data_IF_748330429694
#
_entry.id   IF_748330429694
#
_cell.length_a   1.000
_cell.length_b   1.000
_cell.length_c   1.000
_cell.angle_alpha   90.00
_cell.angle_beta   90.00
_cell.angle_gamma   90.00
#
_symmetry.space_group_name_H-M   'P 1'
#
loop_
_entity.id
_entity.type
_entity.pdbx_description
1 polymer ?
#
# COMPACT_ATOMS: atom_id res chain seq x y z
N UNK A 1 -12.27 -7.71 21.62
CA UNK A 1 -11.53 -6.66 20.72
C UNK A 1 -12.10 -5.31 22.18
N UNK A 2 -10.88 -5.21 22.54
CA UNK A 2 -10.43 -3.76 23.39
C UNK A 2 -10.83 -2.40 22.71
N UNK A 3 -11.37 -1.35 23.11
CA UNK A 3 -12.07 -0.45 22.30
C UNK A 3 -10.90 0.73 22.97
N UNK A 4 -9.91 0.66 23.68
CA UNK A 4 -9.24 1.37 24.00
C UNK A 4 -7.69 0.63 23.80
N UNK A 5 -6.86 1.79 22.86
CA UNK A 5 -5.24 1.80 22.40
C UNK A 5 -4.54 1.25 23.84
N UNK A 6 -3.85 -0.09 23.72
CA UNK A 6 -2.37 -0.88 24.53
C UNK A 6 -1.95 0.39 24.79
N UNK A 7 -1.02 0.47 25.57
CA UNK A 7 0.17 1.32 25.60
C UNK A 7 2.00 0.98 24.44
N UNK A 8 1.44 0.23 23.51
CA UNK A 8 2.47 0.21 22.68
C UNK A 8 1.49 0.88 21.25
N UNK A 9 -0.02 0.31 21.40
CA UNK A 9 -0.36 1.33 20.30
C UNK A 9 -0.43 2.60 20.21
N UNK A 10 -0.62 3.12 21.68
CA UNK A 10 -0.24 4.79 22.19
C UNK A 10 0.86 5.31 22.02
N UNK A 11 2.23 4.26 22.19
CA UNK A 11 3.18 4.75 21.41
C UNK A 11 3.37 4.68 20.09
N UNK A 12 2.65 4.04 19.52
CA UNK A 12 2.59 3.75 17.79
C UNK A 12 1.99 5.19 16.98
N UNK A 13 0.78 5.32 17.58
CA UNK A 13 -0.15 6.88 17.69
C UNK A 13 1.07 7.96 17.58
N UNK A 14 1.44 7.77 19.01
CA UNK A 14 2.13 9.34 18.84
C UNK A 14 3.04 9.99 17.92
N UNK A 15 4.03 8.17 18.22
CA UNK A 15 4.80 8.65 16.33
C UNK A 15 4.13 8.47 15.45
N UNK A 16 3.49 8.04 15.02
CA UNK A 16 3.06 8.47 14.02
C UNK A 16 2.50 9.52 13.75
N UNK A 17 1.74 10.75 14.53
CA UNK A 17 1.60 11.76 14.21
C UNK A 17 2.54 12.70 14.53
N UNK A 18 3.60 12.16 15.36
CA UNK A 18 4.86 13.64 15.40
C UNK A 18 5.42 13.22 14.54
N UNK A 19 5.37 12.05 13.56
CA UNK A 19 6.45 12.35 12.19
C UNK A 19 5.51 13.29 11.26
N UNK A 20 3.85 12.72 10.89
CA UNK A 20 3.57 13.31 9.93
C UNK A 20 3.46 14.74 10.46
N UNK A 21 3.23 15.30 11.08
CA UNK A 21 3.45 17.05 11.37
C UNK A 21 5.04 17.42 11.33
N UNK A 22 5.42 16.55 11.53
CA UNK A 22 7.14 17.16 11.12
C UNK A 22 7.40 16.69 9.45
N UNK A 23 6.97 15.41 9.16
CA UNK A 23 7.50 15.68 7.78
C UNK A 23 6.52 15.49 6.65
N UNK A 24 5.17 16.16 7.01
CA UNK A 24 4.10 15.96 6.05
C UNK A 24 2.92 16.94 6.22
N UNK A 25 3.21 17.91 6.45
CA UNK A 25 2.53 19.20 6.63
C UNK A 25 1.41 19.20 5.24
N UNK A 26 0.26 19.46 5.19
CA UNK A 26 -1.10 19.34 4.46
C UNK A 26 -0.51 20.04 3.03
N UNK A 27 0.18 21.28 3.27
CA UNK A 27 0.71 21.94 2.28
C UNK A 27 1.69 21.62 1.25
N UNK A 28 2.58 20.12 1.16
CA UNK A 28 3.30 19.25 0.98
C UNK A 28 2.35 18.52 -0.31
N UNK A 29 0.93 17.90 0.35
CA UNK A 29 -0.41 17.16 -0.20
C UNK A 29 -0.45 18.13 -1.24
N UNK A 30 -0.71 19.28 -1.13
CA UNK A 30 -1.50 20.39 -1.91
C UNK A 30 -0.34 20.75 -3.47
N UNK A 31 0.71 20.79 -2.96
CA UNK A 31 2.13 20.96 -3.94
C UNK A 31 1.92 19.77 -5.34
N UNK A 32 2.34 18.70 -4.44
CA UNK A 32 2.02 17.27 -5.07
C UNK A 32 0.88 16.73 -5.74
N UNK A 33 -0.71 17.47 -5.57
CA UNK A 33 -1.59 17.19 -6.60
C UNK A 33 -1.46 18.03 -7.29
N UNK A 34 -1.52 19.93 -7.14
CA UNK A 34 -0.80 20.83 -8.12
C UNK A 34 0.04 20.53 -8.98
N UNK A 35 1.34 19.84 -9.05
CA UNK A 35 2.31 19.85 -9.50
C UNK A 35 2.19 18.33 -10.58
N UNK A 36 1.79 18.31 -11.90
CA UNK A 36 1.66 17.41 -12.66
C UNK A 36 2.46 16.47 -12.98
N UNK A 37 3.27 16.66 -13.04
CA UNK A 37 4.64 15.73 -13.31
C UNK A 37 4.97 14.82 -11.95
N UNK A 38 4.02 15.20 -10.87
CA UNK A 38 4.36 14.44 -9.73
C UNK A 38 3.63 13.19 -9.99
N UNK A 39 4.17 11.68 -9.15
CA UNK A 39 3.61 10.82 -9.17
C UNK A 39 2.98 10.41 -8.45
N UNK A 40 2.55 11.81 -7.43
CA UNK A 40 1.62 11.47 -6.41
C UNK A 40 2.07 11.62 -5.11
N UNK A 41 3.33 11.67 -4.89
CA UNK A 41 3.92 10.71 -3.12
C UNK A 41 5.37 11.29 -3.41
N UNK A 42 6.32 11.28 -1.89
CA UNK A 42 7.52 11.09 -1.94
C UNK A 42 8.53 9.88 -1.87
N UNK A 43 8.80 9.67 -2.40
CA UNK A 43 9.83 8.53 -2.13
C UNK A 43 10.41 8.86 -0.80
N UNK A 44 11.05 9.45 -0.68
CA UNK A 44 11.94 9.97 0.38
C UNK A 44 11.10 10.10 1.60
N UNK A 45 9.83 10.14 1.31
CA UNK A 45 8.75 10.19 2.64
C UNK A 45 7.99 8.43 2.87
N UNK A 46 7.63 8.05 2.14
CA UNK A 46 7.72 6.65 1.98
C UNK A 46 9.05 5.72 2.56
N UNK A 47 10.45 5.74 2.12
CA UNK A 47 10.99 5.63 2.81
C UNK A 47 11.72 5.63 4.01
N UNK A 48 10.97 6.88 4.71
CA UNK A 48 11.09 6.90 5.98
C UNK A 48 9.97 6.48 6.72
N UNK A 49 8.72 6.22 6.03
CA UNK A 49 8.25 5.22 6.76
C UNK A 49 7.98 3.86 7.12
N UNK A 50 9.10 3.45 5.81
CA UNK A 50 9.78 1.85 5.91
C UNK A 50 10.87 1.77 7.14
N UNK A 51 11.47 3.11 7.22
CA UNK A 51 11.97 2.39 8.65
C UNK A 51 11.60 2.87 9.79
N UNK A 52 10.62 3.08 10.31
CA UNK A 52 9.33 3.18 10.84
C UNK A 52 9.00 2.29 11.08
N UNK A 53 9.09 1.04 10.32
CA UNK A 53 7.99 -0.33 9.94
C UNK A 53 6.94 -0.51 10.17
N UNK A 54 6.33 0.85 9.61
CA UNK A 54 4.70 1.17 8.91
C UNK A 54 4.67 0.14 7.76
N UNK A 55 5.75 -0.60 6.99
CA UNK A 55 5.17 -0.86 5.84
C UNK A 55 5.68 -2.64 5.82
N UNK A 56 6.18 -3.48 7.27
CA UNK A 56 6.24 -4.02 8.04
C UNK A 56 5.28 -4.86 8.78
N UNK A 57 4.13 -4.08 9.56
CA UNK A 57 3.59 -4.11 9.95
C UNK A 57 2.88 -5.38 10.13
N UNK A 58 2.18 -5.85 9.14
CA UNK A 58 1.55 -6.57 9.00
C UNK A 58 1.79 -7.71 8.32
N UNK A 59 2.87 -8.00 8.13
CA UNK A 59 3.87 -9.38 7.44
C UNK A 59 4.37 -10.00 8.42
N UNK A 60 3.99 -11.42 8.38
CA UNK A 60 4.34 -12.46 9.26
C UNK A 60 6.22 -12.77 9.39
N UNK A 61 6.61 -12.29 10.34
CA UNK A 61 7.63 -12.82 11.23
C UNK A 61 8.99 -13.59 9.81
N UNK A 62 8.46 -14.70 9.87
CA UNK A 62 9.42 -15.72 8.73
C UNK A 62 9.07 -14.47 6.79
N UNK A 63 8.43 -14.03 7.15
CA UNK A 63 8.26 -13.31 5.71
C UNK A 63 9.75 -11.76 5.89
N UNK A 64 9.55 -11.71 7.03
CA UNK A 64 10.59 -10.50 6.79
C UNK A 64 9.53 -9.28 7.98
N UNK A 65 8.33 -9.80 8.40
CA UNK A 65 7.33 -8.19 9.28
C UNK A 65 7.35 -8.75 10.58
N UNK A 66 6.68 -7.44 11.01
CA UNK A 66 6.49 -7.56 12.79
C UNK A 66 5.73 -8.32 13.49
N UNK A 67 4.34 -9.44 12.34
CA UNK A 67 3.85 -10.15 12.83
C UNK A 67 2.86 -9.78 13.15
N UNK A 68 2.34 -8.20 13.53
CA UNK A 68 1.50 -7.48 14.34
C UNK A 68 -0.05 -7.46 13.36
N UNK A 69 -0.91 -6.92 14.28
CA UNK A 69 -2.00 -7.26 13.48
C UNK A 69 -2.76 -6.13 12.59
N UNK A 70 -3.91 -5.50 11.99
CA UNK A 70 -4.78 -5.04 11.26
C UNK A 70 -5.15 -3.96 12.54
N UNK A 71 -5.57 -4.27 13.73
CA UNK A 71 -5.95 -3.05 14.80
C UNK A 71 -4.36 -1.97 14.98
N UNK A 72 -3.19 -2.81 14.81
CA UNK A 72 -2.30 -2.14 15.03
C UNK A 72 -1.99 -0.75 13.45
N UNK A 73 -2.05 -1.45 12.44
CA UNK A 73 -2.01 -1.13 10.93
C UNK A 73 -3.02 0.28 11.10
N UNK A 74 -4.17 -0.05 12.05
CA UNK A 74 -5.72 0.82 11.80
C UNK A 74 -4.88 2.36 12.96
N UNK A 75 -3.98 2.02 13.69
CA UNK A 75 -3.29 3.38 14.32
C UNK A 75 -2.79 4.04 13.36
N UNK A 76 -1.83 3.67 12.85
CA UNK A 76 -0.76 4.56 11.77
C UNK A 76 -1.61 4.73 10.73
N UNK A 77 -2.48 4.06 10.38
CA UNK A 77 -3.54 4.75 8.84
C UNK A 77 -4.51 5.90 9.60
N UNK A 78 -4.94 5.75 11.05
CA UNK A 78 -5.56 7.19 11.44
C UNK A 78 -4.92 8.20 11.43
N UNK A 79 -3.44 8.39 11.74
CA UNK A 79 -2.54 9.27 11.75
C UNK A 79 -2.54 9.44 10.50
N UNK A 80 -2.35 8.90 9.27
CA UNK A 80 -1.96 8.84 7.84
C UNK A 80 -3.26 10.11 7.55
N UNK A 81 -4.67 9.45 7.69
CA UNK A 81 -5.58 9.97 7.30
C UNK A 81 -5.93 11.31 7.73
N UNK A 82 -5.98 11.72 9.18
CA UNK A 82 -5.67 12.63 9.64
C UNK A 82 -4.97 13.85 9.15
N UNK A 83 -4.00 13.17 8.45
CA UNK A 83 -2.79 14.13 7.80
C UNK A 83 -2.53 14.41 6.36
N UNK A 84 -3.81 13.92 5.75
CA UNK A 84 -4.22 13.83 4.59
C UNK A 84 -2.60 13.39 3.62
N UNK A 85 -2.36 12.23 4.21
CA UNK A 85 -0.75 11.43 3.69
C UNK A 85 -0.85 11.29 2.57
N UNK A 86 -0.16 11.10 1.57
CA UNK A 86 -0.46 10.68 0.01
C UNK A 86 1.01 9.76 -0.42
N UNK A 87 1.52 9.17 0.61
CA UNK A 87 2.12 7.69 0.32
C UNK A 87 1.67 6.50 0.24
N UNK A 88 1.73 5.49 -0.99
CA UNK A 88 1.08 4.60 -0.74
C UNK A 88 0.84 3.39 -0.35
N UNK A 89 0.82 3.55 0.69
CA UNK A 89 0.84 2.81 2.56
C UNK A 89 -0.09 1.88 2.18
N UNK A 90 -1.91 2.33 1.62
CA UNK A 90 -2.78 1.80 1.60
C UNK A 90 -2.63 0.55 0.06
N UNK A 91 -2.52 1.35 -0.96
CA UNK A 91 -2.62 0.43 -1.97
C UNK A 91 -1.47 -0.62 -2.70
N UNK A 92 -0.45 -0.16 -2.05
CA UNK A 92 1.15 -1.21 -1.92
C UNK A 92 1.12 -2.04 -1.22
N UNK A 93 1.06 -1.44 0.17
CA UNK A 93 1.84 -2.57 1.67
C UNK A 93 0.09 -3.23 1.92
N UNK A 94 -0.92 -2.45 1.97
CA UNK A 94 -2.38 -3.22 2.97
C UNK A 94 -2.66 -3.81 1.70
N UNK A 95 -3.02 -3.43 0.91
CA UNK A 95 -3.42 -3.99 -0.59
C UNK A 95 -2.83 -4.77 -1.04
N UNK A 96 -2.06 -4.42 -2.00
CA UNK A 96 -1.41 -5.47 -2.52
C UNK A 96 0.04 -6.77 -2.03
N UNK A 97 0.67 -5.58 -1.51
CA UNK A 97 1.07 -6.60 0.09
C UNK A 97 0.71 -7.98 0.66
N UNK A 98 -0.25 -7.92 1.02
CA UNK A 98 -1.21 -8.74 1.51
C UNK A 98 -1.74 -9.81 0.59
N UNK A 99 -2.03 -9.06 -0.51
CA UNK A 99 -2.94 -10.29 -1.84
C UNK A 99 -1.05 -10.75 -2.26
N UNK A 100 0.09 -10.81 -2.22
CA UNK A 100 1.14 -11.11 -2.80
C UNK A 100 1.73 -12.43 -1.32
N UNK A 101 1.53 -11.78 -0.31
CA UNK A 101 1.67 -12.52 0.91
C UNK A 101 0.81 -13.99 1.05
N UNK A 102 -0.60 -13.17 0.61
CA UNK A 102 -1.36 -15.04 0.43
C UNK A 102 -1.65 -15.54 -0.56
N UNK A 103 -0.97 -15.10 -1.46
CA UNK A 103 -1.29 -15.86 -3.04
C UNK A 103 -0.44 -17.33 -2.85
N UNK A 104 0.58 -17.64 -1.86
CA UNK A 104 0.98 -19.17 -1.84
C UNK A 104 1.70 -19.42 -3.06
N UNK A 105 2.28 -17.74 -4.01
CA UNK A 105 3.25 -17.88 -4.67
C UNK A 105 4.86 -17.36 -4.68
N UNK A 106 5.39 -18.41 -3.80
CA UNK A 106 7.04 -18.32 -2.84
C UNK A 106 7.54 -17.26 -4.22
N UNK A 107 7.70 -17.50 -5.23
CA UNK A 107 8.51 -16.91 -6.42
C UNK A 107 8.05 -15.11 -6.27
N UNK A 108 6.96 -14.67 -6.71
CA UNK A 108 6.55 -13.56 -6.63
C UNK A 108 6.50 -12.56 -5.22
N UNK A 109 6.39 -14.15 -3.52
CA UNK A 109 6.83 -13.30 -2.86
C UNK A 109 7.92 -12.58 -2.84
N UNK A 110 9.21 -13.86 -2.81
CA UNK A 110 10.53 -12.97 -2.39
C UNK A 110 10.93 -12.16 -3.70
N UNK A 111 10.82 -12.31 -4.97
CA UNK A 111 10.13 -10.76 -5.63
C UNK A 111 10.12 -9.57 -5.31
N UNK A 112 8.82 -9.45 -4.73
CA UNK A 112 8.25 -8.13 -4.32
C UNK A 112 7.82 -7.54 -2.90
N UNK A 113 7.94 -8.93 -1.80
CA UNK A 113 7.60 -8.49 -0.51
C UNK A 113 8.18 -7.44 0.00
N UNK A 114 9.59 -7.69 -0.18
CA UNK A 114 10.82 -7.50 0.68
C UNK A 114 11.40 -6.04 -0.27
N UNK A 115 10.76 -5.73 -1.58
CA UNK A 115 10.97 -4.33 -2.30
C UNK A 115 9.69 -3.02 -1.40
N UNK A 116 8.67 -3.81 -1.23
CA UNK A 116 7.68 -3.11 -0.68
C UNK A 116 7.83 -2.94 0.93
N UNK A 117 8.26 -3.82 1.44
CA UNK A 117 8.58 -3.49 2.96
C UNK A 117 9.00 -2.08 2.97
N UNK A 118 10.80 -2.34 2.06
CA UNK A 118 11.71 -1.45 2.41
C UNK A 118 11.05 0.14 1.40
N UNK A 119 10.00 -0.03 0.82
CA UNK A 119 9.48 1.07 0.34
C UNK A 119 10.35 1.84 -1.02
N UNK A 120 10.83 0.16 -1.26
CA UNK A 120 11.52 0.48 -3.05
C UNK A 120 10.64 0.32 -3.91
N UNK A 121 9.77 -0.41 -3.79
CA UNK A 121 8.85 -0.91 -5.02
C UNK A 121 7.08 -0.67 -4.61
N UNK A 122 6.47 0.47 -5.61
CA UNK A 122 5.01 0.13 -5.09
C UNK A 122 4.26 -0.77 -6.28
N UNK A 123 3.47 -1.41 -5.24
CA UNK A 123 2.54 -2.15 -6.87
C UNK A 123 1.01 -1.61 -5.95
N UNK A 124 0.62 -1.83 -7.58
CA UNK A 124 -0.68 -0.78 -7.30
C UNK A 124 -2.13 -2.07 -7.41
N UNK A 125 -3.02 -2.63 -6.70
CA UNK A 125 -4.26 -3.29 -7.21
C UNK A 125 -5.36 -2.64 -8.21
N UNK A 126 -5.48 -3.65 -9.13
CA UNK A 126 -6.05 -2.77 -10.08
C UNK A 126 -7.50 -3.85 -10.11
N UNK A 127 -8.30 -3.89 -9.44
CA UNK A 127 -9.19 -4.72 -9.17
C UNK A 127 -10.32 -4.33 -9.82
N UNK A 128 -10.82 -2.88 -9.98
CA UNK A 128 -11.96 -2.27 -10.06
C UNK A 128 -12.17 -2.14 -11.93
N UNK A 129 -13.29 -2.49 -12.70
CA UNK A 129 -13.48 -2.44 -13.72
C UNK A 129 -15.09 -1.63 -13.94
N UNK A 130 -15.02 -0.87 -14.98
CA UNK A 130 -15.95 0.15 -15.69
C UNK A 130 -17.67 -0.27 -14.87
N UNK A 131 -18.21 -1.46 -15.55
CA UNK A 131 -19.27 -2.51 -15.07
C UNK A 131 -18.93 -2.91 -14.20
N UNK A 132 -18.41 -3.16 -12.88
CA UNK A 132 -18.21 -3.62 -11.68
C UNK A 132 -19.10 -2.68 -10.73
N UNK A 133 -18.64 -1.11 -11.12
CA UNK A 133 -19.38 -0.39 -9.40
C UNK A 133 -18.77 -0.54 -8.06
N UNK A 134 -19.76 -1.01 -7.60
CA UNK A 134 -19.61 -1.65 -6.23
C UNK A 134 -18.99 -2.89 -6.17
N UNK A 135 -19.71 -4.02 -7.28
CA UNK A 135 -19.61 -5.62 -7.50
C UNK A 135 -18.47 -5.76 -7.74
N UNK A 136 -16.66 -5.94 -6.95
CA UNK A 136 -15.95 -6.41 -7.70
C UNK A 136 -16.07 -8.22 -8.35
N UNK A 137 -16.62 -8.71 -8.16
CA UNK A 137 -17.10 -10.39 -8.84
C UNK A 137 -16.68 -9.79 -10.45
N UNK A 138 -17.46 -8.52 -10.77
CA UNK A 138 -18.15 -8.36 -12.42
C UNK A 138 -16.85 -7.96 -12.94
N UNK A 139 -16.41 -8.95 -12.99
CA UNK A 139 -15.02 -9.12 -14.18
C UNK A 139 -14.64 -9.33 -15.50
N UNK A 140 -14.35 -8.66 -16.98
CA UNK A 140 -14.55 -8.76 -17.70
C UNK A 140 -13.42 -9.10 -18.53
N UNK A 141 -12.15 -8.49 -17.34
CA UNK A 141 -10.24 -8.96 -18.15
C UNK A 141 -10.08 -10.14 -18.17
N UNK A 142 -9.59 -10.59 -19.65
CA UNK A 142 -9.27 -12.35 -19.74
C UNK A 142 -7.66 -12.16 -19.23
N UNK A 143 -7.31 -13.19 -18.98
CA UNK A 143 -5.98 -13.41 -18.77
C UNK A 143 -5.41 -14.79 -19.83
N UNK A 144 -5.23 -14.77 -21.28
CA UNK A 144 -5.13 -16.07 -21.50
C UNK A 144 -3.40 -16.68 -21.61
N UNK A 145 -3.26 -17.80 -21.79
CA UNK A 145 -2.11 -18.58 -21.43
C UNK A 145 -1.05 -18.49 -22.25
N UNK A 146 -0.27 -17.94 -22.64
CA UNK A 146 0.57 -18.10 -24.20
C UNK A 146 2.15 -19.03 -23.49
N UNK A 147 3.10 -19.62 -24.55
CA UNK A 147 4.00 -20.00 -24.34
C UNK A 147 4.99 -18.89 -23.64
N UNK A 148 5.05 -18.14 -23.09
CA UNK A 148 6.10 -16.91 -22.73
C UNK A 148 5.35 -16.71 -21.58
N UNK A 149 4.15 -16.82 -21.17
CA UNK A 149 3.63 -15.88 -20.10
C UNK A 149 1.83 -16.03 -20.24
N UNK A 150 1.03 -14.87 -20.23
CA UNK A 150 0.22 -14.42 -20.37
C UNK A 150 -0.24 -13.55 -21.04
N UNK A 151 -1.36 -13.08 -21.99
CA UNK A 151 -1.90 -11.91 -22.70
C UNK A 151 -3.41 -11.33 -22.20
N UNK A 152 -2.95 -10.52 -21.48
CA UNK A 152 -3.99 -9.58 -20.88
C UNK A 152 -5.30 -9.05 -21.58
N UNK A 153 -6.39 -9.09 -21.96
CA UNK A 153 -7.26 -7.80 -22.46
C UNK A 153 -8.14 -7.34 -21.46
N UNK A 154 -8.23 -6.42 -21.25
CA UNK A 154 -9.74 -5.71 -20.58
C UNK A 154 -8.99 -4.31 -20.44
N UNK A 155 -10.15 -3.57 -19.40
CA UNK A 155 -9.54 -2.33 -18.72
C UNK A 155 -10.28 -2.29 -17.31
N UNK A 156 -9.39 -1.60 -16.86
CA UNK A 156 -9.24 -1.50 -15.18
C UNK A 156 -9.15 0.02 -14.52
N UNK A 157 -10.35 0.33 -13.64
CA UNK A 157 -10.26 1.80 -14.17
C UNK A 157 -9.94 2.09 -12.26
N UNK A 158 -9.70 3.19 -11.72
CA UNK A 158 -9.84 3.72 -10.37
C UNK A 158 -8.66 3.15 -9.45
N UNK A 159 -7.38 2.54 -10.51
CA UNK A 159 -6.25 2.41 -9.65
C UNK A 159 -5.57 3.13 -8.68
N UNK A 160 -6.09 2.28 -7.24
CA UNK A 160 -5.13 3.49 -6.41
C UNK A 160 -3.67 3.35 -6.82
N UNK A 161 -2.59 4.58 -6.60
CA UNK A 161 -1.36 4.41 -6.38
C UNK A 161 -0.82 4.08 -7.97
N UNK A 162 -1.71 3.75 -8.99
CA UNK A 162 -1.40 3.11 -9.88
C UNK A 162 -0.25 4.03 -11.23
N UNK A 163 -0.61 5.66 -10.98
CA UNK A 163 0.51 6.71 -11.31
C UNK A 163 1.69 6.57 -11.13
N UNK A 164 2.41 6.11 -9.61
CA UNK A 164 3.65 6.12 -9.39
C UNK A 164 3.77 4.16 -8.61
N UNK A 165 2.78 3.41 -9.87
CA UNK A 165 3.33 2.07 -9.35
C UNK A 165 4.58 1.34 -10.53
N UNK A 166 5.19 0.91 -9.38
CA UNK A 166 6.15 -0.05 -10.52
C UNK A 166 5.80 -1.31 -11.08
N UNK A 167 4.77 -1.86 -10.47
CA UNK A 167 3.88 -3.03 -10.98
C UNK A 167 2.54 -2.80 -10.60
N UNK A 168 1.64 -3.69 -10.94
CA UNK A 168 0.27 -3.47 -11.06
C UNK A 168 0.01 -4.73 -10.87
N UNK A 169 -0.93 -5.66 -9.82
CA UNK A 169 -1.92 -6.77 -9.57
C UNK A 169 -2.95 -6.60 -10.13
N UNK A 170 -3.48 -7.57 -11.25
CA UNK A 170 -4.27 -7.51 -12.33
C UNK A 170 -5.39 -8.71 -11.95
#
# INVERSE_FOLDING_TARGET
MELVLNDEQKMLDQSARDFIKKASPVTRMRELRDDTESIGYEKKIFKQMSKLDWTAILFPEDLGGMGMGMADMVVVMEAIGAGLVPEPLLPSVILSGQALAMSGNDALIKEWLDPIMEADKVVAPAYQEKQGRFDITQIQTTAEKTADGYTLNGEKTQVQGGWGADAVIV
#
